data_IF_501245529629
#
_entry.id   IF_501245529629
#
_cell.length_a   1.000
_cell.length_b   1.000
_cell.length_c   1.000
_cell.angle_alpha   90.00
_cell.angle_beta   90.00
_cell.angle_gamma   90.00
#
_symmetry.space_group_name_H-M   'P 1'
#
loop_
_entity.id
_entity.type
_entity.pdbx_description
1 polymer ?
#
# COMPACT_ATOMS: atom_id res chain seq x y z
N UNK A 1 -1.19 3.41 1.36
CA UNK A 1 -2.16 2.15 1.01
C UNK A 1 -2.42 1.04 2.06
N UNK A 2 -3.20 0.46 2.72
CA UNK A 2 -4.04 -0.34 3.13
C UNK A 2 -3.70 -1.50 2.46
N UNK A 3 -2.84 -2.80 2.70
CA UNK A 3 -2.91 -3.73 2.60
C UNK A 3 -3.21 -5.23 3.15
N UNK A 4 -3.69 -5.99 2.82
CA UNK A 4 -4.09 -7.30 3.11
C UNK A 4 -5.66 -7.10 3.85
N UNK A 5 -6.30 -6.14 2.90
CA UNK A 5 -7.46 -6.02 3.20
C UNK A 5 -9.23 -7.48 3.37
N UNK A 6 -8.20 -8.46 3.01
CA UNK A 6 -8.48 -10.03 3.07
C UNK A 6 -8.66 -10.44 4.51
N UNK A 7 -8.18 -9.88 5.39
CA UNK A 7 -8.21 -10.81 6.21
C UNK A 7 -8.53 -9.69 7.63
N UNK A 8 -9.99 -9.47 6.90
CA UNK A 8 -11.18 -8.38 7.85
C UNK A 8 -11.23 -8.76 9.47
N UNK A 9 -11.08 -10.22 9.18
CA UNK A 9 -11.38 -10.41 11.15
C UNK A 9 -10.03 -10.74 11.90
N UNK A 10 -8.74 -10.06 11.47
CA UNK A 10 -7.87 -9.94 11.65
C UNK A 10 -6.99 -8.56 12.13
N UNK A 11 -8.66 -7.27 11.11
CA UNK A 11 -8.42 -6.10 10.95
C UNK A 11 -7.88 -5.54 12.26
N UNK A 12 -6.63 -4.60 12.74
CA UNK A 12 -6.95 -3.78 13.91
C UNK A 12 -7.23 -2.09 13.61
N UNK A 13 -7.04 -1.89 12.18
CA UNK A 13 -7.01 -0.02 12.13
C UNK A 13 -8.20 -0.48 11.15
N UNK A 14 -9.86 0.43 11.55
CA UNK A 14 -10.57 0.78 10.84
C UNK A 14 -10.24 1.32 9.13
N UNK A 15 -11.06 1.50 8.45
CA UNK A 15 -10.88 2.05 6.85
C UNK A 15 -10.69 3.80 7.28
N UNK A 16 -12.02 3.95 8.30
CA UNK A 16 -11.57 5.39 8.10
C UNK A 16 -10.81 6.05 8.84
N UNK A 17 -9.67 5.18 9.73
CA UNK A 17 -8.60 5.90 10.60
C UNK A 17 -7.49 6.16 9.13
N UNK A 18 -7.51 4.88 8.44
CA UNK A 18 -6.48 5.24 7.21
C UNK A 18 -6.74 6.14 6.63
N UNK A 19 -8.04 6.14 6.23
CA UNK A 19 -8.96 7.19 5.50
C UNK A 19 -8.57 9.19 5.89
N UNK A 20 -8.48 9.11 7.25
CA UNK A 20 -8.43 10.09 8.07
C UNK A 20 -6.81 10.91 7.94
N UNK A 21 -6.32 9.87 8.24
CA UNK A 21 -4.55 10.19 7.96
C UNK A 21 -4.19 10.24 6.95
N UNK A 22 -4.83 9.58 5.75
CA UNK A 22 -4.28 10.12 4.27
C UNK A 22 -4.70 11.57 3.98
N UNK A 23 -6.14 12.12 4.78
CA UNK A 23 -6.59 12.75 4.63
C UNK A 23 -5.72 14.79 5.35
N UNK A 24 -4.97 13.99 6.60
CA UNK A 24 -4.54 14.61 6.87
C UNK A 24 -2.69 15.13 6.54
N UNK A 25 -2.29 14.10 5.50
CA UNK A 25 -1.37 13.98 5.31
C UNK A 25 -1.56 14.71 3.38
N UNK A 26 -2.82 14.89 2.69
CA UNK A 26 -3.15 15.39 1.51
C UNK A 26 -2.66 14.15 1.09
N UNK A 27 -2.85 13.03 1.16
CA UNK A 27 -2.34 11.84 0.18
C UNK A 27 -3.67 11.02 -0.23
N UNK A 28 -3.34 10.13 -1.40
CA UNK A 28 -5.31 8.76 -1.40
C UNK A 28 -4.40 7.81 -1.04
N UNK A 29 -5.77 7.44 -0.05
CA UNK A 29 -6.12 5.96 0.48
C UNK A 29 -6.63 5.30 -0.32
N UNK A 30 -5.70 3.65 -0.63
CA UNK A 30 -6.50 2.70 -1.19
C UNK A 30 -6.47 1.52 -0.40
N UNK A 31 -7.20 0.66 0.11
CA UNK A 31 -7.14 -0.89 0.35
C UNK A 31 -6.90 -1.81 -0.43
N UNK A 32 -5.72 -2.71 -0.53
CA UNK A 32 -5.28 -3.27 -1.39
C UNK A 32 -5.06 -4.77 -0.70
N UNK A 33 -5.33 -5.74 -1.39
CA UNK A 33 -4.86 -7.49 -0.86
C UNK A 33 -4.29 -8.05 -2.59
N UNK A 34 -2.40 -8.16 -1.99
CA UNK A 34 -2.03 -8.75 -2.66
C UNK A 34 -2.31 -10.35 -3.14
N UNK A 35 -2.64 -10.90 -2.13
CA UNK A 35 -3.32 -12.06 -2.10
C UNK A 35 -4.13 -12.69 -2.79
N UNK A 36 -5.23 -11.30 -2.62
CA UNK A 36 -6.88 -11.77 -3.73
C UNK A 36 -6.65 -11.37 -5.03
N UNK A 37 -4.93 -10.35 -5.23
CA UNK A 37 -5.34 -9.36 -6.14
C UNK A 37 -6.79 -7.94 -6.10
N UNK A 38 -6.80 -7.89 -5.17
CA UNK A 38 -7.75 -6.98 -4.99
C UNK A 38 -7.58 -5.71 -5.17
N UNK A 39 -7.81 -4.67 -5.78
CA UNK A 39 -7.47 -3.80 -6.35
C UNK A 39 -5.97 -2.90 -6.18
N UNK A 40 -5.29 -4.31 -6.69
CA UNK A 40 -3.72 -4.53 -7.34
C UNK A 40 -3.89 -3.18 -8.25
N UNK A 41 -4.47 -4.01 -9.40
CA UNK A 41 -4.02 -3.27 -10.66
C UNK A 41 -4.77 -1.64 -10.99
N UNK A 42 -5.65 -1.41 -9.99
CA UNK A 42 -6.39 0.19 -9.71
C UNK A 42 -5.29 0.84 -8.55
N UNK A 43 -4.70 0.03 -8.07
CA UNK A 43 -3.16 1.11 -7.29
C UNK A 43 -2.62 1.62 -8.37
N UNK A 44 -2.00 0.56 -9.29
CA UNK A 44 -0.82 0.84 -10.05
C UNK A 44 -1.49 1.54 -11.16
N UNK A 45 -2.98 2.08 -11.72
CA UNK A 45 -3.15 2.63 -12.88
C UNK A 45 -3.59 4.03 -12.24
N UNK A 46 -3.42 4.29 -10.83
CA UNK A 46 -4.04 5.30 -10.13
C UNK A 46 -2.26 6.02 -9.92
N UNK A 47 -1.63 4.93 -9.50
CA UNK A 47 -0.04 5.71 -9.69
C UNK A 47 0.59 6.07 -10.83
N UNK A 48 0.31 5.63 -11.87
CA UNK A 48 0.88 5.69 -13.48
C UNK A 48 0.01 6.34 -14.13
N UNK A 49 -1.07 7.07 -13.71
CA UNK A 49 -1.87 8.13 -14.07
C UNK A 49 -1.46 9.85 -13.30
N UNK A 50 -0.79 9.77 -11.88
CA UNK A 50 -0.22 10.45 -11.00
C UNK A 50 1.09 10.85 -11.59
N UNK A 51 2.10 9.72 -12.03
CA UNK A 51 2.93 9.65 -12.33
C UNK A 51 3.44 10.39 -13.73
N UNK A 52 2.30 10.30 -14.95
CA UNK A 52 2.31 11.50 -15.97
C UNK A 52 2.61 13.23 -15.75
N UNK A 53 2.51 13.51 -14.49
CA UNK A 53 3.23 14.94 -13.94
C UNK A 53 4.55 15.07 -13.29
N UNK A 54 5.11 13.35 -12.85
CA UNK A 54 5.80 13.30 -12.20
C UNK A 54 7.27 12.08 -12.59
N UNK A 55 8.08 12.54 -12.80
CA UNK A 55 9.43 11.56 -13.06
C UNK A 55 9.56 10.90 -11.54
N UNK A 56 8.97 9.64 -11.29
CA UNK A 56 9.11 8.40 -10.15
C UNK A 56 9.57 7.57 -11.29
N UNK A 57 11.02 6.62 -10.60
CA UNK A 57 11.60 5.42 -11.19
C UNK A 57 10.64 4.61 -10.34
N UNK A 58 9.82 4.08 -10.49
CA UNK A 58 9.22 2.53 -10.54
C UNK A 58 10.42 1.50 -10.75
N UNK A 59 11.44 1.37 -10.24
CA UNK A 59 12.53 0.13 -10.49
C UNK A 59 11.64 -1.28 -9.81
N UNK A 60 11.64 -2.57 -11.34
CA UNK A 60 10.62 -3.33 -10.48
C UNK A 60 12.12 -4.46 -9.88
N UNK A 61 11.76 -4.60 -8.22
CA UNK A 61 12.04 -5.32 -7.28
C UNK A 61 12.13 -6.78 -7.78
N UNK A 62 13.29 -6.82 -8.66
CA UNK A 62 13.71 -8.05 -9.09
C UNK A 62 13.73 -9.26 -8.44
N UNK A 63 12.50 -10.08 -8.19
CA UNK A 63 12.88 -11.19 -7.13
C UNK A 63 14.09 -12.22 -7.52
N UNK A 64 15.38 -11.84 -6.77
CA UNK A 64 16.51 -13.01 -6.25
C UNK A 64 16.53 -12.21 -5.21
N UNK A 65 16.55 -11.66 -4.05
CA UNK A 65 17.01 -11.32 -2.62
C UNK A 65 15.93 -11.59 -2.23
N UNK A 66 16.67 -12.64 -0.90
CA UNK A 66 15.44 -13.18 0.24
C UNK A 66 15.71 -12.22 0.72
N UNK A 67 14.47 -10.94 1.11
CA UNK A 67 13.79 -10.03 1.45
C UNK A 67 14.30 -10.51 3.20
N UNK A 68 15.31 -10.11 3.92
CA UNK A 68 15.33 -10.79 5.24
C UNK A 68 14.62 -9.74 5.97
N UNK A 69 12.99 -10.16 6.39
CA UNK A 69 12.57 -9.76 7.37
C UNK A 69 13.40 -8.68 8.55
N UNK A 70 14.08 -7.57 7.93
CA UNK A 70 14.21 -6.96 9.10
C UNK A 70 13.32 -6.66 10.18
N UNK A 71 13.57 -7.50 11.38
CA UNK A 71 13.36 -6.68 12.77
C UNK A 71 11.69 -6.11 12.81
N UNK A 72 10.56 -6.43 12.97
CA UNK A 72 9.60 -5.99 13.76
C UNK A 72 9.31 -4.81 14.13
N UNK A 73 8.70 -3.55 13.73
CA UNK A 73 8.39 -2.34 13.68
C UNK A 73 8.00 -2.05 15.16
N UNK A 74 8.85 -1.93 16.31
CA UNK A 74 8.86 -1.74 17.75
C UNK A 74 8.10 -0.24 17.78
N UNK A 75 6.43 -0.06 18.23
CA UNK A 75 5.82 1.05 18.70
C UNK A 75 6.08 1.27 20.34
N UNK A 76 7.08 1.90 20.24
CA UNK A 76 7.51 2.49 21.93
C UNK A 76 6.26 3.42 22.70
#
# INVERSE_FOLDING_TARGET
>A
VGNKCDESTLREVATEDGKAEADSWGCGFLETSAKTNHNVNELFKDLLNLEKNRAVSLQPVSSNSAISLKEKCAVM
#
